data_IF_803718819723
#
_entry.id   IF_803718819723
#
_cell.length_a   1.000
_cell.length_b   1.000
_cell.length_c   1.000
_cell.angle_alpha   90.00
_cell.angle_beta   90.00
_cell.angle_gamma   90.00
#
_symmetry.space_group_name_H-M   'P 1'
#
loop_
_entity.id
_entity.type
_entity.pdbx_description
1 polymer ?
#
# COMPACT_ATOMS: atom_id res chain seq x y z
N UNK A 1 -22.85 -29.13 13.93
CA UNK A 1 -23.02 -27.70 13.71
C UNK A 1 -24.11 -27.87 12.72
N UNK A 2 -25.22 -27.12 12.75
CA UNK A 2 -25.59 -26.47 11.83
C UNK A 2 -25.32 -25.53 11.06
N UNK A 3 -25.77 -26.02 9.67
CA UNK A 3 -24.63 -25.38 8.10
C UNK A 3 -25.46 -24.38 8.12
N UNK A 4 -24.78 -22.99 8.29
CA UNK A 4 -25.65 -21.65 7.88
C UNK A 4 -25.78 -21.73 6.54
N UNK A 5 -27.14 -21.00 6.42
CA UNK A 5 -27.60 -21.12 5.03
C UNK A 5 -27.49 -19.76 5.00
N UNK A 6 -27.97 -19.39 3.55
CA UNK A 6 -28.69 -17.66 2.97
C UNK A 6 -29.80 -17.95 2.50
N UNK A 7 -30.08 -17.35 2.01
CA UNK A 7 -31.88 -17.24 1.35
C UNK A 7 -32.25 -17.89 0.18
N UNK A 8 -31.40 -17.98 -0.55
CA UNK A 8 -31.08 -19.05 -1.56
C UNK A 8 -30.97 -20.67 -1.30
N UNK A 9 -30.48 -20.76 -0.46
CA UNK A 9 -30.63 -22.32 0.46
C UNK A 9 -28.45 -22.23 0.75
N UNK A 10 -27.56 -21.53 -0.30
CA UNK A 10 -26.42 -22.22 -0.34
C UNK A 10 -25.61 -21.75 0.87
N UNK A 11 -25.04 -23.10 1.35
CA UNK A 11 -24.27 -23.23 2.80
C UNK A 11 -23.20 -21.89 2.66
N UNK A 12 -22.99 -21.19 3.50
CA UNK A 12 -22.23 -19.82 4.25
C UNK A 12 -20.95 -20.22 5.40
N UNK A 13 -19.93 -20.08 4.54
CA UNK A 13 -18.80 -20.55 5.42
C UNK A 13 -18.42 -19.58 6.36
N UNK A 14 -17.53 -19.82 7.46
CA UNK A 14 -16.91 -18.97 8.83
C UNK A 14 -16.23 -18.04 8.45
N UNK A 15 -17.15 -16.85 8.88
CA UNK A 15 -17.54 -15.54 8.70
C UNK A 15 -17.97 -14.85 7.38
N UNK A 16 -18.31 -16.01 6.84
CA UNK A 16 -19.41 -15.42 5.77
C UNK A 16 -21.20 -14.95 6.32
N UNK A 17 -21.41 -14.27 6.16
CA UNK A 17 -23.48 -13.64 6.80
C UNK A 17 -23.82 -12.87 5.38
N UNK A 18 -25.39 -13.39 5.44
CA UNK A 18 -26.49 -12.83 4.26
C UNK A 18 -26.63 -11.36 5.20
N UNK A 19 -26.75 -10.23 4.44
CA UNK A 19 -27.37 -9.26 5.65
C UNK A 19 -28.96 -9.08 4.99
N UNK A 20 -29.50 -8.54 6.12
CA UNK A 20 -30.98 -8.23 5.52
C UNK A 20 -31.06 -7.46 4.18
N UNK A 21 -30.48 -6.44 4.05
CA UNK A 21 -30.64 -5.98 2.80
C UNK A 21 -30.55 -6.92 1.00
N UNK A 22 -30.32 -8.14 1.00
CA UNK A 22 -29.89 -9.50 0.54
C UNK A 22 -27.88 -9.31 0.07
N UNK A 23 -27.09 -8.26 0.51
CA UNK A 23 -25.72 -8.14 0.25
C UNK A 23 -24.60 -9.21 0.86
N UNK A 24 -24.01 -9.94 0.39
CA UNK A 24 -23.19 -10.58 1.57
C UNK A 24 -22.20 -9.89 2.03
N UNK A 25 -21.47 -10.26 3.76
CA UNK A 25 -20.23 -9.86 4.03
C UNK A 25 -19.80 -11.30 4.25
N UNK A 26 -18.24 -11.02 4.66
CA UNK A 26 -17.44 -11.51 5.35
C UNK A 26 -16.47 -10.59 6.10
N UNK A 27 -16.74 -11.23 7.40
CA UNK A 27 -15.60 -10.72 8.31
C UNK A 27 -14.44 -12.06 8.42
N UNK A 28 -13.62 -10.74 8.80
CA UNK A 28 -12.01 -11.13 9.14
C UNK A 28 -11.27 -10.47 10.22
N UNK A 29 -10.16 -10.63 10.75
CA UNK A 29 -9.18 -10.12 11.41
C UNK A 29 -7.82 -10.17 10.65
N UNK A 30 -7.78 -8.94 10.75
CA UNK A 30 -5.99 -8.94 10.19
C UNK A 30 -5.26 -9.37 11.33
N UNK A 31 -3.43 -9.13 10.62
CA UNK A 31 -2.60 -9.10 11.38
C UNK A 31 -2.20 -8.71 12.40
N UNK A 32 -2.94 -7.04 12.20
CA UNK A 32 -2.69 -6.41 13.78
C UNK A 32 -3.95 -6.37 14.75
N UNK A 33 -4.72 -7.34 14.67
CA UNK A 33 -5.80 -8.02 15.30
C UNK A 33 -7.32 -7.59 15.07
N UNK A 34 -7.14 -6.34 14.08
CA UNK A 34 -8.38 -5.36 14.29
C UNK A 34 -9.01 -6.67 12.77
N UNK A 35 -10.61 -6.23 13.41
CA UNK A 35 -11.69 -6.51 12.55
C UNK A 35 -12.18 -5.93 11.56
N UNK A 36 -12.36 -6.43 10.58
CA UNK A 36 -12.52 -6.07 9.52
C UNK A 36 -13.60 -6.67 8.29
N UNK A 37 -14.29 -6.01 7.40
CA UNK A 37 -15.53 -6.40 6.82
C UNK A 37 -15.85 -6.14 5.14
N UNK A 38 -15.40 -7.35 3.78
CA UNK A 38 -15.76 -6.61 3.16
C UNK A 38 -17.46 -7.17 2.38
N UNK A 39 -17.93 -6.61 1.48
CA UNK A 39 -19.03 -6.77 0.84
C UNK A 39 -18.96 -7.23 -0.51
N UNK A 40 -20.66 -7.92 -0.61
CA UNK A 40 -20.83 -8.23 -2.25
C UNK A 40 -22.04 -8.40 -2.63
N UNK A 41 -22.32 -8.03 -3.82
CA UNK A 41 -23.90 -8.11 -3.90
C UNK A 41 -24.21 -9.88 -4.04
N UNK A 42 -23.24 -10.42 -5.19
CA UNK A 42 -23.28 -11.87 -5.14
C UNK A 42 -22.73 -13.06 -4.23
N UNK A 43 -22.70 -14.39 -3.80
CA UNK A 43 -21.77 -14.82 -3.03
C UNK A 43 -20.52 -15.34 -3.74
N UNK A 44 -21.00 -15.28 -5.02
CA UNK A 44 -19.71 -15.77 -5.67
C UNK A 44 -18.70 -14.68 -5.83
N UNK A 45 -18.70 -13.44 -5.66
CA UNK A 45 -18.13 -12.02 -5.71
C UNK A 45 -16.95 -11.96 -4.58
N UNK A 46 -18.01 -12.33 -3.13
CA UNK A 46 -17.40 -12.50 -1.81
C UNK A 46 -16.56 -13.11 -1.82
N UNK A 47 -16.98 -14.46 -2.45
CA UNK A 47 -15.96 -15.49 -2.25
C UNK A 47 -14.43 -15.57 -2.96
N UNK A 48 -14.27 -14.61 -3.76
CA UNK A 48 -13.32 -14.29 -5.11
C UNK A 48 -12.63 -13.35 -4.04
N UNK A 49 -12.86 -12.25 -3.11
CA UNK A 49 -12.94 -11.48 -2.46
C UNK A 49 -11.80 -12.29 -1.03
N UNK A 50 -12.73 -13.31 -0.52
CA UNK A 50 -12.01 -13.65 0.70
C UNK A 50 -10.94 -14.87 0.16
N UNK A 51 -10.85 -15.09 -1.08
CA UNK A 51 -9.66 -15.69 -1.52
C UNK A 51 -8.49 -15.31 -1.18
N UNK A 52 -8.90 -13.87 -2.39
CA UNK A 52 -7.48 -13.33 -2.22
C UNK A 52 -7.17 -12.39 -0.54
N UNK A 53 -8.25 -12.07 0.24
CA UNK A 53 -7.86 -11.56 1.41
C UNK A 53 -6.97 -12.76 2.11
N UNK A 54 -7.24 -13.97 2.64
CA UNK A 54 -6.63 -14.73 3.09
C UNK A 54 -5.42 -15.09 2.77
N UNK A 55 -5.09 -15.08 1.50
CA UNK A 55 -3.74 -15.38 0.84
C UNK A 55 -2.86 -14.35 1.20
N UNK A 56 -3.33 -13.23 1.24
CA UNK A 56 -2.64 -11.71 1.32
C UNK A 56 -2.34 -12.23 3.10
N UNK A 57 -3.54 -12.49 4.20
CA UNK A 57 -2.65 -12.76 5.32
C UNK A 57 -2.28 -13.98 5.31
N UNK A 58 -1.90 -14.70 4.58
CA UNK A 58 -1.36 -15.92 4.74
C UNK A 58 0.38 -15.16 4.25
N UNK A 59 0.42 -14.47 3.45
CA UNK A 59 1.61 -13.96 2.72
C UNK A 59 2.06 -12.91 3.77
N UNK A 60 1.23 -12.21 5.27
CA UNK A 60 1.79 -11.53 5.91
C UNK A 60 1.57 -10.49 5.55
N UNK A 61 0.60 -10.03 4.02
CA UNK A 61 0.56 -8.63 4.21
C UNK A 61 -0.88 -7.83 4.12
N UNK A 62 -0.70 -6.75 4.69
CA UNK A 62 -1.81 -6.09 5.04
C UNK A 62 -2.84 -4.92 3.54
N UNK A 63 -3.29 -5.91 2.49
CA UNK A 63 -3.66 -4.82 1.25
C UNK A 63 -4.71 -4.23 1.83
N UNK A 64 -5.54 -3.90 2.98
CA UNK A 64 -6.33 -3.03 3.06
C UNK A 64 -5.58 -1.62 3.33
N UNK A 65 -4.66 -1.95 3.85
CA UNK A 65 -3.63 -0.88 4.45
C UNK A 65 -3.21 -0.12 3.43
N UNK A 66 -2.42 -0.65 2.82
CA UNK A 66 -1.63 -0.61 1.39
C UNK A 66 -2.64 0.81 0.52
N UNK A 67 -4.17 0.20 0.93
CA UNK A 67 -5.20 1.03 -0.37
C UNK A 67 -5.55 2.00 0.36
N UNK A 68 -5.04 2.27 1.32
CA UNK A 68 -5.50 3.29 2.27
C UNK A 68 -4.55 4.60 2.20
N UNK A 69 -3.22 4.00 2.60
CA UNK A 69 -2.47 4.92 3.16
C UNK A 69 -1.66 5.84 2.02
N UNK A 70 -1.78 6.59 1.15
CA UNK A 70 -0.59 7.16 0.36
C UNK A 70 0.77 7.22 0.76
N UNK A 71 1.71 7.71 -0.20
CA UNK A 71 3.62 7.66 -0.52
C UNK A 71 3.68 8.83 0.52
N UNK A 72 2.58 10.12 0.56
CA UNK A 72 3.32 11.08 1.75
C UNK A 72 2.77 10.43 2.87
N UNK A 73 1.68 9.75 3.46
CA UNK A 73 1.81 8.85 4.75
C UNK A 73 2.75 8.41 4.92
N UNK A 74 3.33 7.76 3.87
CA UNK A 74 4.54 6.13 4.06
C UNK A 74 5.44 6.78 4.73
N UNK A 75 6.39 8.33 3.79
CA UNK A 75 7.13 8.51 3.51
C UNK A 75 6.97 9.55 4.98
N UNK A 76 6.92 9.27 6.38
CA UNK A 76 6.93 9.99 7.38
C UNK A 76 8.47 10.61 7.64
N UNK A 77 8.81 12.01 7.18
CA UNK A 77 10.37 12.27 6.86
C UNK A 77 10.97 12.22 8.40
N UNK A 78 10.56 12.39 9.67
CA UNK A 78 11.23 11.90 10.58
C UNK A 78 11.62 10.79 10.86
N UNK A 79 11.25 9.79 10.45
CA UNK A 79 10.59 8.41 10.42
C UNK A 79 11.84 7.54 9.56
N UNK A 80 12.49 8.53 8.25
CA UNK A 80 13.31 8.36 7.88
C UNK A 80 14.77 8.55 8.15
N UNK A 81 14.66 10.15 8.62
CA UNK A 81 15.57 10.48 9.19
C UNK A 81 16.02 9.91 10.74
N UNK A 82 15.47 9.02 11.16
CA UNK A 82 15.47 8.55 12.59
C UNK A 82 16.49 7.32 12.34
N UNK A 83 16.04 7.18 11.07
CA UNK A 83 16.99 5.55 10.50
C UNK A 83 18.60 6.11 10.11
N UNK A 84 18.97 7.60 9.92
CA UNK A 84 19.97 7.84 9.37
C UNK A 84 20.82 9.17 10.58
N UNK A 85 20.21 8.87 11.70
CA UNK A 85 21.16 9.81 12.95
C UNK A 85 22.55 10.51 12.62
N UNK A 86 23.57 10.32 11.42
CA UNK A 86 24.61 10.92 10.89
C UNK A 86 24.45 12.00 10.04
N UNK A 87 23.30 12.25 9.53
CA UNK A 87 23.34 13.13 8.06
C UNK A 87 23.68 14.61 8.81
N UNK A 88 24.51 15.24 7.62
CA UNK A 88 24.59 16.44 8.18
C UNK A 88 24.08 17.17 7.36
N UNK A 89 23.58 18.09 8.38
CA UNK A 89 21.96 19.50 8.13
C UNK A 89 21.91 19.89 6.67
N UNK A 90 22.88 19.78 6.31
CA UNK A 90 22.96 20.76 4.60
C UNK A 90 22.42 19.13 4.20
N UNK A 91 22.26 17.51 4.25
CA UNK A 91 22.35 16.98 3.69
C UNK A 91 20.87 16.58 3.72
N UNK A 92 20.07 17.04 5.07
CA UNK A 92 18.61 16.74 5.36
C UNK A 92 18.17 17.96 4.49
N UNK A 93 18.37 19.05 4.75
CA UNK A 93 17.76 19.96 4.29
C UNK A 93 17.64 19.84 2.65
N UNK A 94 18.56 19.22 2.24
CA UNK A 94 18.86 19.20 0.77
C UNK A 94 17.39 17.99 0.38
N UNK A 95 17.67 16.91 1.11
CA UNK A 95 16.18 15.64 0.95
C UNK A 95 14.96 16.34 1.28
N UNK A 96 14.90 16.88 2.53
CA UNK A 96 13.53 18.02 3.00
C UNK A 96 13.05 18.55 1.58
N UNK A 97 13.94 19.67 0.78
CA UNK A 97 13.60 20.23 -0.15
C UNK A 97 13.54 19.32 -1.22
N UNK A 98 14.18 18.58 -1.76
CA UNK A 98 13.73 17.23 -2.86
C UNK A 98 12.48 16.59 -2.46
N UNK A 99 12.08 15.95 -1.63
CA UNK A 99 10.85 15.44 -1.58
C UNK A 99 9.45 16.42 -2.02
N UNK A 100 9.90 17.49 -0.53
CA UNK A 100 8.50 18.49 -0.48
C UNK A 100 8.41 19.33 -2.27
N UNK A 101 9.27 19.59 -3.13
CA UNK A 101 9.27 20.35 -4.14
C UNK A 101 8.87 19.08 -5.36
N UNK A 102 9.43 17.95 -5.11
CA UNK A 102 9.17 17.34 -6.84
C UNK A 102 8.60 16.13 -6.45
N UNK A 103 8.56 15.35 -5.32
CA UNK A 103 7.10 14.40 -5.12
C UNK A 103 6.55 14.38 -4.10
N UNK A 104 6.02 15.48 -3.06
CA UNK A 104 4.99 15.54 -1.86
C UNK A 104 3.66 15.81 -3.16
N UNK A 105 3.50 16.92 -3.82
CA UNK A 105 2.23 17.66 -4.43
C UNK A 105 1.31 16.49 -5.73
N UNK A 106 2.51 15.66 -6.14
CA UNK A 106 2.01 14.80 -7.39
C UNK A 106 2.36 13.60 -7.50
N UNK A 107 3.58 12.47 -7.22
CA UNK A 107 3.71 11.60 -6.86
C UNK A 107 3.20 11.30 -5.36
N UNK A 108 3.34 11.63 -4.57
CA UNK A 108 3.25 11.75 -2.99
C UNK A 108 1.78 11.50 -2.27
N UNK A 109 0.85 11.71 -3.52
CA UNK A 109 -0.27 11.59 -3.12
C UNK A 109 -1.04 10.34 -3.50
N UNK A 110 -0.06 9.66 -4.32
CA UNK A 110 -0.56 8.27 -4.91
C UNK A 110 -0.60 7.16 -3.78
N UNK A 111 -1.58 6.43 -3.80
CA UNK A 111 -1.92 5.77 -2.78
C UNK A 111 -0.11 4.19 -3.40
N UNK A 112 0.04 3.74 -2.03
CA UNK A 112 1.68 2.78 -2.44
C UNK A 112 0.40 1.88 -3.54
N UNK A 113 -0.42 1.38 -2.77
CA UNK A 113 -0.98 0.10 -3.79
C UNK A 113 -1.36 0.09 -4.99
N UNK A 114 -1.50 1.24 -5.46
CA UNK A 114 -1.53 1.76 -7.12
C UNK A 114 -0.24 2.01 -7.68
N UNK A 115 1.06 2.23 -6.54
CA UNK A 115 2.31 2.66 -7.57
C UNK A 115 2.64 0.82 -7.74
N UNK A 116 3.61 1.13 -9.22
CA UNK A 116 3.79 0.22 -10.06
C UNK A 116 5.02 0.18 -10.31
N UNK A 117 6.05 -0.54 -10.79
CA UNK A 117 7.64 -0.04 -11.21
C UNK A 117 7.31 0.80 -12.40
N UNK A 118 6.41 0.55 -13.31
CA UNK A 118 6.17 1.27 -14.60
C UNK A 118 5.99 2.93 -14.10
N UNK A 119 5.31 3.20 -13.04
CA UNK A 119 5.04 4.43 -12.71
C UNK A 119 6.61 5.37 -12.35
N UNK A 120 6.71 4.70 -11.41
CA UNK A 120 8.42 4.90 -10.82
C UNK A 120 9.59 5.33 -12.24
N UNK A 121 9.17 4.34 -12.69
CA UNK A 121 10.12 4.86 -14.54
C UNK A 121 8.92 5.96 -14.88
N UNK A 122 7.81 6.26 -15.22
CA UNK A 122 7.26 7.51 -15.31
C UNK A 122 7.83 8.84 -14.65
N UNK A 123 7.59 8.25 -13.59
CA UNK A 123 7.77 9.48 -12.27
C UNK A 123 9.51 10.20 -12.77
N UNK A 124 10.42 8.89 -13.14
CA UNK A 124 11.60 9.48 -12.79
C UNK A 124 12.48 10.12 -14.44
N UNK A 125 11.79 9.54 -15.82
CA UNK A 125 11.53 10.08 -17.10
C UNK A 125 11.06 11.54 -16.88
N UNK A 126 9.46 12.05 -15.84
CA UNK A 126 9.15 13.43 -15.87
C UNK A 126 9.94 14.05 -15.25
N UNK A 127 10.85 13.48 -14.34
CA UNK A 127 12.20 14.65 -13.40
C UNK A 127 13.15 14.91 -14.90
N UNK A 128 13.36 14.09 -15.46
CA UNK A 128 14.22 14.12 -16.88
C UNK A 128 14.11 15.43 -17.46
N UNK A 129 13.04 14.62 -18.35
CA UNK A 129 12.64 15.78 -19.21
C UNK A 129 11.96 16.61 -19.24
N UNK A 130 11.17 16.92 -18.12
CA UNK A 130 10.20 18.14 -17.87
C UNK A 130 10.96 19.07 -16.63
N UNK A 131 11.86 18.48 -16.15
CA UNK A 131 12.22 19.33 -14.71
C UNK A 131 14.10 19.50 -15.25
N UNK A 132 14.36 18.47 -15.99
CA UNK A 132 15.81 19.13 -16.43
C UNK A 132 16.86 17.90 -15.41
N UNK A 133 16.69 17.09 -14.72
CA UNK A 133 17.30 16.68 -13.77
C UNK A 133 18.89 16.10 -14.08
N UNK A 134 19.90 16.08 -13.78
CA UNK A 134 21.32 15.10 -13.86
C UNK A 134 20.78 14.25 -13.11
N UNK A 135 21.95 13.13 -13.38
CA UNK A 135 22.04 11.60 -12.75
C UNK A 135 21.66 11.90 -11.05
N UNK A 136 23.13 13.02 -10.75
CA UNK A 136 23.10 13.07 -8.86
C UNK A 136 21.68 13.53 -8.30
N UNK A 137 20.73 14.49 -9.44
CA UNK A 137 19.58 14.79 -8.35
C UNK A 137 18.65 13.67 -8.26
N UNK A 138 18.39 12.82 -9.48
CA UNK A 138 17.55 11.42 -10.14
C UNK A 138 18.15 10.71 -8.75
N UNK A 139 19.18 10.38 -8.34
CA UNK A 139 20.22 9.43 -7.29
C UNK A 139 19.32 9.85 -5.73
N UNK A 140 19.75 11.63 -6.00
CA UNK A 140 18.32 11.69 -4.64
C UNK A 140 17.45 11.19 -4.65
N UNK A 141 16.48 11.76 -4.99
CA UNK A 141 14.78 11.01 -5.11
C UNK A 141 15.02 9.39 -5.11
N UNK A 142 15.90 8.52 -6.05
CA UNK A 142 15.76 7.59 -5.40
C UNK A 142 16.15 7.22 -4.02
N UNK A 143 17.43 7.53 -3.55
CA UNK A 143 17.96 7.45 -2.45
C UNK A 143 16.40 7.75 -1.09
N UNK A 144 15.62 8.28 -1.26
CA UNK A 144 14.42 8.63 -0.73
C UNK A 144 13.54 7.29 -0.91
N UNK A 145 13.44 7.20 -2.19
CA UNK A 145 12.06 6.65 -2.38
C UNK A 145 12.24 4.80 -1.94
N UNK A 146 13.70 4.40 -2.88
CA UNK A 146 14.06 3.15 -2.50
C UNK A 146 13.61 2.42 -0.54
N UNK A 147 14.32 3.23 0.26
CA UNK A 147 13.95 2.58 1.42
C UNK A 147 12.94 2.98 1.89
N UNK A 148 12.00 4.09 1.55
CA UNK A 148 10.30 3.96 2.19
C UNK A 148 9.76 2.69 1.67
N UNK A 149 9.45 2.33 0.16
CA UNK A 149 9.33 1.22 -0.58
C UNK A 149 9.74 -0.15 0.46
N UNK A 150 10.97 -0.32 0.34
CA UNK A 150 11.69 -1.19 0.74
C UNK A 150 10.72 -1.36 2.79
N UNK A 151 10.85 -0.62 3.65
CA UNK A 151 10.27 -0.22 4.40
C UNK A 151 8.61 -0.81 4.41
N UNK A 152 7.91 -0.48 3.34
CA UNK A 152 6.51 -0.76 3.00
C UNK A 152 6.63 -2.77 3.08
N UNK A 153 7.48 -3.50 2.17
CA UNK A 153 7.63 -4.62 2.22
C UNK A 153 8.30 -4.74 3.31
N UNK A 154 8.58 -4.49 3.90
CA UNK A 154 8.84 -5.38 5.56
C UNK A 154 7.98 -5.41 6.70
N UNK A 155 6.95 -4.55 6.28
CA UNK A 155 5.79 -3.85 7.17
C UNK A 155 4.47 -4.57 6.71
N UNK A 156 4.68 -5.68 5.46
CA UNK A 156 3.81 -6.34 4.69
C UNK A 156 2.82 -5.36 4.21
N UNK A 157 3.00 -4.55 3.43
CA UNK A 157 2.21 -3.48 3.08
C UNK A 157 2.18 -3.93 1.19
N UNK A 158 3.41 -4.11 1.02
CA UNK A 158 3.73 -4.32 -0.62
C UNK A 158 4.62 -6.06 -0.59
N UNK A 159 4.49 -6.73 -1.56
CA UNK A 159 4.99 -7.56 -2.10
C UNK A 159 6.40 -7.48 -2.47
N UNK A 160 6.74 -6.31 -3.33
CA UNK A 160 7.75 -5.99 -3.99
C UNK A 160 7.89 -4.89 -3.82
N UNK A 161 9.20 -4.05 -3.46
CA UNK A 161 9.71 -2.79 -3.68
C UNK A 161 9.31 -2.28 -5.35
N UNK A 162 8.86 -1.30 -5.59
CA UNK A 162 8.45 -0.72 -7.05
C UNK A 162 9.86 -0.16 -7.13
N UNK A 163 10.70 0.54 -6.67
CA UNK A 163 11.61 0.86 -7.29
C UNK A 163 12.59 0.21 -7.72
N UNK A 164 12.74 -1.30 -7.45
CA UNK A 164 13.30 -2.23 -7.84
C UNK A 164 13.40 -2.87 -9.15
N UNK A 165 14.05 -3.11 -10.38
CA UNK A 165 14.30 -3.37 -11.44
C UNK A 165 15.38 -2.31 -12.42
#
# INVERSE_FOLDING_TARGET
MATRKDSRGYALKKGESQRKDGRYVFRYTTLRGEHRSVYAKELSELRKKEVKIRRAIEDGLDPDRAERITLNELFVFDRYISTKAELRDTTMTNYKYMYNHYVRDGFGKLRISKIKYSDIKKFYYSLILEKGFKPNSMEIVHTLLHPTFTMAVRDGLLRLNPTEG
#
